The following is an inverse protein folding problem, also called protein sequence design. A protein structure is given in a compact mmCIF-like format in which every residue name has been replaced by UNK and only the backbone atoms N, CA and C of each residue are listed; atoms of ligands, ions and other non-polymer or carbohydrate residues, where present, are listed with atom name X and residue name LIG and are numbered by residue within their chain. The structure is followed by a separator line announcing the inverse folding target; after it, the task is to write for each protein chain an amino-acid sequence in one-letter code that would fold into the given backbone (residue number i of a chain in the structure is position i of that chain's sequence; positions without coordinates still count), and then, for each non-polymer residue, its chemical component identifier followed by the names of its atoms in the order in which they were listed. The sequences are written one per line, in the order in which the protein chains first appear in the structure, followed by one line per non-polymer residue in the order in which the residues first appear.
data_IF_312108482070
#
_entry.id   IF_312108482070
#
_cell.length_a   1.000
_cell.length_b   1.000
_cell.length_c   1.000
_cell.angle_alpha   90.00
_cell.angle_beta   90.00
_cell.angle_gamma   90.00
#
_symmetry.space_group_name_H-M   'P 1'
#
loop_
_entity.id
_entity.type
_entity.pdbx_description
1 polymer ?
#
# COMPACT_ATOMS: atom_id res chain seq x y z
N UNK A 1 -21.82 -22.49 -16.32
CA UNK A 1 -20.62 -23.89 -15.74
C UNK A 1 -19.78 -23.11 -13.98
N UNK A 2 -19.86 -23.33 -13.35
CA UNK A 2 -19.57 -23.62 -12.22
C UNK A 2 -18.37 -23.85 -11.47
N UNK A 3 -17.36 -23.30 -10.92
CA UNK A 3 -15.70 -23.91 -10.69
C UNK A 3 -16.04 -24.33 -9.60
N UNK A 4 -15.33 -25.70 -9.11
CA UNK A 4 -15.73 -25.94 -7.97
C UNK A 4 -14.75 -25.15 -6.89
N UNK A 5 -15.07 -25.46 -5.58
CA UNK A 5 -14.18 -25.08 -4.57
C UNK A 5 -12.47 -24.84 -4.25
N UNK A 6 -12.32 -26.27 -4.62
CA UNK A 6 -11.26 -26.70 -4.86
C UNK A 6 -10.17 -25.89 -5.89
N UNK A 7 -10.78 -25.82 -6.97
CA UNK A 7 -10.00 -24.38 -8.39
C UNK A 7 -10.45 -23.00 -7.70
N UNK A 8 -11.27 -22.63 -7.08
CA UNK A 8 -11.38 -21.15 -6.49
C UNK A 8 -9.69 -21.14 -5.33
N UNK A 9 -10.17 -22.19 -4.72
CA UNK A 9 -9.21 -21.85 -3.53
C UNK A 9 -7.82 -21.98 -4.62
N UNK A 10 -7.48 -23.02 -5.27
CA UNK A 10 -6.40 -23.20 -5.76
C UNK A 10 -5.44 -22.04 -6.51
N UNK A 11 -7.10 -21.03 -7.05
CA UNK A 11 -6.61 -19.86 -8.36
C UNK A 11 -6.45 -18.57 -7.10
N UNK A 12 -6.84 -18.79 -6.12
CA UNK A 12 -6.70 -17.83 -5.24
C UNK A 12 -6.16 -17.50 -3.99
N UNK A 13 -5.00 -19.04 -3.55
CA UNK A 13 -4.29 -19.10 -3.00
C UNK A 13 -3.08 -18.41 -3.18
N UNK A 14 -2.00 -17.91 -2.19
CA UNK A 14 -0.78 -16.86 -2.48
C UNK A 14 0.07 -17.81 -3.61
N UNK A 15 -0.14 -17.14 -4.30
CA UNK A 15 1.23 -17.80 -5.64
C UNK A 15 1.86 -16.40 -6.24
N UNK A 16 2.86 -16.79 -7.72
CA UNK A 16 2.47 -15.69 -8.22
C UNK A 16 2.46 -15.35 -9.26
N UNK A 17 2.32 -14.63 -9.73
CA UNK A 17 1.23 -14.35 -11.19
C UNK A 17 1.41 -12.84 -11.83
N UNK A 18 1.27 -12.88 -12.67
CA UNK A 18 1.70 -11.76 -13.64
C UNK A 18 0.53 -10.46 -13.62
N UNK A 19 1.18 -9.38 -13.33
CA UNK A 19 0.46 -8.41 -12.81
C UNK A 19 1.18 -6.75 -13.85
N UNK A 20 0.21 -6.36 -13.90
CA UNK A 20 0.40 -4.88 -14.77
C UNK A 20 1.30 -4.16 -13.39
N UNK A 21 2.53 -3.53 -13.37
CA UNK A 21 2.63 -2.22 -12.53
C UNK A 21 3.24 -1.43 -12.97
N UNK A 22 2.80 -0.06 -12.89
CA UNK A 22 3.20 1.27 -13.06
C UNK A 22 4.29 1.39 -12.92
N UNK A 23 5.42 1.95 -14.01
CA UNK A 23 6.75 2.13 -13.84
C UNK A 23 6.86 3.36 -12.39
N UNK A 24 6.16 4.06 -12.53
CA UNK A 24 6.66 5.25 -11.73
C UNK A 24 6.48 4.77 -10.09
N UNK A 25 5.54 3.65 -9.93
CA UNK A 25 5.30 3.10 -8.21
C UNK A 25 7.12 2.46 -7.93
N UNK A 26 7.67 1.73 -8.95
CA UNK A 26 8.79 1.75 -8.55
C UNK A 26 9.77 2.38 -8.52
N UNK A 27 9.93 3.38 -9.55
CA UNK A 27 10.64 4.45 -9.51
C UNK A 27 9.95 5.50 -8.98
N UNK A 28 9.45 5.86 -7.86
CA UNK A 28 9.01 7.25 -6.92
C UNK A 28 9.62 8.35 -7.23
N UNK A 29 10.93 8.84 -6.98
CA UNK A 29 12.29 9.42 -7.58
C UNK A 29 12.52 10.03 -8.85
N UNK A 30 11.82 9.33 -9.59
CA UNK A 30 11.75 9.99 -11.81
C UNK A 30 10.87 10.51 -12.00
N UNK A 31 10.36 11.53 -11.17
CA UNK A 31 9.00 12.48 -11.39
C UNK A 31 8.58 13.37 -12.64
N UNK A 32 9.87 13.91 -13.30
CA UNK A 32 10.08 14.65 -14.37
C UNK A 32 9.91 14.18 -15.73
N UNK A 33 9.95 12.71 -15.69
CA UNK A 33 9.66 11.53 -17.04
C UNK A 33 8.22 10.83 -16.99
N UNK A 34 7.86 10.89 -18.43
CA UNK A 34 6.82 9.99 -18.96
C UNK A 34 7.53 8.86 -19.28
N UNK A 35 7.07 7.50 -19.06
CA UNK A 35 7.66 6.26 -19.37
C UNK A 35 6.78 5.94 -20.73
N UNK A 36 6.50 5.19 -21.93
CA UNK A 36 6.74 4.28 -22.64
C UNK A 36 6.45 2.87 -22.99
N UNK A 37 5.98 1.96 -22.59
CA UNK A 37 4.69 1.79 -21.58
C UNK A 37 4.83 2.44 -19.84
N UNK A 38 3.69 3.33 -19.79
CA UNK A 38 3.89 3.40 -18.08
C UNK A 38 3.68 2.85 -17.54
N UNK A 39 3.09 1.11 -17.47
CA UNK A 39 3.06 0.21 -16.80
C UNK A 39 3.72 -1.06 -17.78
N UNK A 40 4.27 -1.99 -16.93
CA UNK A 40 4.70 -3.26 -17.20
C UNK A 40 4.59 -4.99 -16.56
N UNK A 41 4.27 -5.61 -17.60
CA UNK A 41 4.22 -6.84 -16.93
C UNK A 41 5.08 -7.68 -15.92
N UNK A 42 4.91 -7.69 -14.89
CA UNK A 42 5.64 -8.55 -13.52
C UNK A 42 5.04 -10.08 -13.04
N UNK A 43 5.83 -10.73 -12.87
CA UNK A 43 5.50 -11.57 -12.07
C UNK A 43 5.90 -11.47 -10.35
N UNK A 44 4.33 -11.26 -9.77
CA UNK A 44 4.50 -10.70 -8.15
C UNK A 44 3.81 -11.70 -7.43
N UNK A 45 4.09 -11.57 -6.25
CA UNK A 45 3.41 -12.25 -5.33
C UNK A 45 1.79 -12.15 -5.04
N UNK A 46 0.64 -12.79 -5.02
CA UNK A 46 -0.35 -12.37 -4.88
C UNK A 46 -1.22 -14.07 -4.74
N UNK A 47 -2.84 -13.71 -4.21
CA UNK A 47 -3.21 -14.36 -3.42
C UNK A 47 -3.77 -13.94 -1.91
N UNK A 48 -4.38 -14.99 -1.67
CA UNK A 48 -5.22 -14.93 0.04
C UNK A 48 -4.54 -15.79 0.86
N UNK A 49 -4.24 -15.86 1.96
CA UNK A 49 -4.04 -16.83 2.85
C UNK A 49 -4.91 -17.76 3.60
N UNK A 50 -5.98 -17.74 3.55
CA UNK A 50 -6.70 -18.61 4.13
C UNK A 50 -7.25 -17.83 5.64
N UNK A 51 -5.90 -17.05 6.33
CA UNK A 51 -5.95 -16.69 7.54
C UNK A 51 -5.69 -14.80 7.57
N UNK A 52 -6.72 -13.80 8.02
CA UNK A 52 -6.90 -12.58 7.72
C UNK A 52 -5.49 -11.52 8.72
N UNK A 53 -4.75 -12.60 9.55
CA UNK A 53 -3.17 -12.55 10.26
C UNK A 53 -2.19 -12.78 9.40
N UNK A 54 -2.47 -13.06 8.36
CA UNK A 54 -1.66 -13.97 7.13
C UNK A 54 -1.16 -13.28 6.03
N UNK A 55 -0.18 -12.56 5.10
CA UNK A 55 -0.08 -11.75 4.41
C UNK A 55 1.00 -12.64 3.49
N UNK A 56 0.75 -12.77 1.76
CA UNK A 56 1.50 -13.45 1.16
C UNK A 56 2.87 -12.61 0.57
N UNK A 57 3.72 -12.80 1.04
CA UNK A 57 5.29 -12.07 0.49
C UNK A 57 6.07 -12.78 -0.15
N UNK A 58 7.06 -12.47 -1.03
CA UNK A 58 8.08 -13.16 -1.48
C UNK A 58 9.28 -13.43 -0.90
N UNK A 59 9.43 -14.87 -1.02
CA UNK A 59 10.77 -15.29 -0.21
C UNK A 59 11.77 -15.43 -1.34
N UNK A 60 11.63 -15.69 -2.76
CA UNK A 60 12.78 -15.15 -3.30
C UNK A 60 12.33 -14.40 -4.77
N UNK A 61 13.41 -13.36 -5.01
CA UNK A 61 13.34 -12.30 -6.12
C UNK A 61 14.54 -12.80 -7.27
N UNK A 62 13.84 -11.74 -8.26
CA UNK A 62 15.02 -11.93 -9.37
C UNK A 62 15.20 -10.56 -10.31
N UNK A 63 16.08 -10.27 -10.49
CA UNK A 63 16.02 -8.71 -11.41
C UNK A 63 15.90 -8.64 -12.80
N UNK A 64 14.70 -8.07 -13.51
CA UNK A 64 14.47 -8.65 -15.08
C UNK A 64 14.60 -6.82 -15.59
N UNK A 65 15.49 -6.67 -16.83
CA UNK A 65 15.41 -5.76 -17.11
C UNK A 65 14.93 -5.29 -18.33
N UNK A 66 13.68 -4.21 -18.67
CA UNK A 66 13.08 -4.44 -19.83
C UNK A 66 13.24 -3.03 -20.60
N UNK A 67 13.41 -2.78 -21.54
CA UNK A 67 13.71 -1.99 -22.64
C UNK A 67 11.81 -0.46 -22.51
N UNK A 68 12.40 0.78 -22.22
CA UNK A 68 11.02 1.19 -22.12
C UNK A 68 11.64 2.42 -22.93
N UNK A 69 10.87 3.24 -23.35
CA UNK A 69 10.94 5.25 -23.67
C UNK A 69 10.59 5.70 -22.84
N UNK A 70 11.33 6.65 -22.94
CA UNK A 70 11.62 7.83 -21.68
C UNK A 70 11.70 9.44 -22.17
N UNK A 71 10.48 9.96 -22.07
CA UNK A 71 9.88 10.97 -22.51
C UNK A 71 10.02 12.42 -21.60
N UNK A 72 11.18 13.42 -21.79
CA UNK A 72 10.87 14.41 -20.65
C UNK A 72 10.01 15.43 -21.31
N UNK A 73 9.35 15.86 -20.93
CA UNK A 73 8.17 17.03 -21.58
C UNK A 73 9.05 18.34 -22.34
N UNK A 74 10.00 18.52 -21.20
CA UNK A 74 10.58 19.75 -21.03
C UNK A 74 11.78 19.91 -22.48
N UNK A 75 12.08 18.83 -22.89
CA UNK A 75 12.94 18.75 -23.94
C UNK A 75 12.64 17.94 -25.40
N UNK A 76 12.67 18.45 -26.31
CA UNK A 76 12.09 17.77 -27.74
C UNK A 76 13.22 16.36 -27.80
N UNK A 77 12.30 14.89 -27.89
CA UNK A 77 12.96 13.82 -27.94
C UNK A 77 12.60 12.59 -27.00
N UNK A 78 12.63 11.95 -27.19
CA UNK A 78 12.60 10.13 -26.56
C UNK A 78 13.74 9.34 -26.62
N UNK A 79 13.95 8.93 -25.27
CA UNK A 79 15.32 7.78 -25.80
C UNK A 79 14.88 6.38 -25.09
N UNK A 80 15.71 5.41 -25.50
CA UNK A 80 15.26 4.26 -25.12
C UNK A 80 15.89 3.72 -23.92
N UNK A 81 15.71 3.69 -23.08
CA UNK A 81 15.90 3.39 -21.43
C UNK A 81 15.94 1.92 -21.23
N UNK A 82 16.85 1.44 -20.36
CA UNK A 82 17.06 0.17 -19.72
C UNK A 82 16.56 0.18 -18.26
N UNK A 83 15.50 -0.27 -17.72
CA UNK A 83 15.06 0.07 -16.65
C UNK A 83 14.88 -1.82 -15.91
N UNK A 84 15.46 -1.94 -14.88
CA UNK A 84 15.48 -3.17 -14.23
C UNK A 84 14.48 -2.92 -12.50
N UNK A 85 13.40 -4.30 -13.03
CA UNK A 85 12.52 -4.39 -11.96
C UNK A 85 12.43 -5.75 -11.15
N UNK A 86 11.88 -5.97 -10.04
CA UNK A 86 12.04 -6.99 -9.18
C UNK A 86 10.66 -7.93 -9.54
N UNK A 87 11.02 -9.12 -9.98
CA UNK A 87 9.87 -9.79 -10.32
C UNK A 87 10.41 -11.08 -8.51
N UNK A 88 8.95 -11.49 -8.39
CA UNK A 88 9.19 -12.63 -7.37
C UNK A 88 9.13 -14.09 -7.96
N UNK A 89 9.80 -14.87 -7.36
CA UNK A 89 10.14 -16.20 -7.81
C UNK A 89 9.17 -17.43 -6.90
N UNK A 90 8.73 -17.02 -5.80
CA UNK A 90 8.57 -17.73 -4.69
C UNK A 90 7.53 -17.26 -3.67
N UNK A 91 6.76 -17.54 -3.21
CA UNK A 91 5.88 -16.32 -2.41
C UNK A 91 5.52 -17.75 -1.04
N UNK A 92 5.27 -17.04 0.03
CA UNK A 92 4.91 -17.70 0.86
C UNK A 92 4.20 -17.00 1.71
N UNK A 93 2.71 -17.67 3.05
CA UNK A 93 2.15 -16.66 3.43
C UNK A 93 3.31 -16.28 5.22
N UNK A 94 3.13 -15.34 5.13
CA UNK A 94 3.70 -14.50 6.54
C UNK A 94 2.61 -13.97 7.47
N UNK A 95 2.82 -14.21 8.91
CA UNK A 95 2.77 -12.99 9.84
C UNK A 95 2.21 -11.68 9.61
N UNK A 96 1.23 -11.19 9.86
CA UNK A 96 1.10 -9.80 9.39
C UNK A 96 2.24 -8.63 10.51
N UNK A 97 2.83 -7.77 10.48
CA UNK A 97 3.65 -6.97 11.21
C UNK A 97 2.51 -6.52 11.97
N UNK A 98 2.27 -5.91 13.06
CA UNK A 98 1.40 -4.98 13.28
C UNK A 98 2.16 -3.84 12.69
N UNK A 99 1.04 -2.77 12.23
CA UNK A 99 1.76 -1.20 12.14
C UNK A 99 1.37 -0.03 13.35
N UNK A 100 2.34 -0.40 13.92
CA UNK A 100 2.42 0.61 14.93
C UNK A 100 2.17 1.80 14.97
N UNK A 101 1.07 1.99 15.40
CA UNK A 101 0.00 3.51 14.96
C UNK A 101 1.35 4.45 15.94
N UNK A 102 2.23 4.84 15.34
CA UNK A 102 3.01 5.77 16.42
C UNK A 102 1.77 7.28 17.15
N UNK A 103 1.21 7.02 17.23
CA UNK A 103 0.07 7.84 18.46
C UNK A 103 1.07 9.43 18.75
N UNK A 104 0.98 10.29 17.92
CA UNK A 104 1.43 11.42 18.53
C UNK A 104 0.69 11.78 19.77
N UNK A 105 1.57 11.22 20.98
CA UNK A 105 1.75 11.71 22.16
C UNK A 105 1.51 13.16 22.12
N UNK A 106 0.45 14.19 22.13
CA UNK A 106 0.12 15.68 22.28
C UNK A 106 0.96 15.56 23.96
N UNK A 107 1.93 16.18 23.80
CA UNK A 107 2.31 16.72 25.18
C UNK A 107 1.13 17.76 25.55
N UNK A 108 0.23 17.12 26.83
CA UNK A 108 -0.63 18.12 27.59
C UNK A 108 0.20 19.25 28.17
N UNK A 109 0.29 20.31 27.85
CA UNK A 109 1.15 21.27 27.94
C UNK A 109 0.58 21.23 29.65
N UNK A 110 0.99 21.54 31.07
CA UNK A 110 0.78 22.01 31.90
C UNK A 110 -0.25 23.55 32.31
N UNK A 111 -0.98 23.60 32.06
CA UNK A 111 -1.95 24.84 32.61
C UNK A 111 -2.15 24.98 33.56
N UNK A 112 -1.75 26.54 33.90
CA UNK A 112 -1.55 27.00 35.41
C UNK A 112 -2.67 26.77 36.29
N UNK A 113 -2.99 26.53 37.22
CA UNK A 113 -3.84 26.91 38.43
C UNK A 113 -4.46 28.58 38.08
N UNK A 114 -5.69 28.08 38.01
CA UNK A 114 -6.17 30.00 38.22
C UNK A 114 -7.55 29.26 39.03
N UNK A 115 -7.39 30.01 40.31
CA UNK A 115 -8.18 30.07 41.50
C UNK A 115 -9.44 30.56 41.50
N UNK A 116 -10.72 30.29 41.55
CA UNK A 116 -11.86 30.41 42.96
C UNK A 116 -12.58 31.19 42.36
N UNK A 117 -14.11 30.78 42.24
CA UNK A 117 -15.36 31.20 42.91
C UNK A 117 -15.95 32.23 41.62
N UNK A 118 -17.17 32.58 41.25
CA UNK A 118 -18.33 32.42 42.07
C UNK A 118 -20.07 31.74 41.54
N UNK A 119 -21.21 31.28 42.23
CA UNK A 119 -22.01 30.93 42.66
C UNK A 119 -23.05 31.54 40.85
N UNK A 120 -23.99 30.84 40.10
CA UNK A 120 -25.46 30.49 41.09
C UNK A 120 -26.18 30.39 39.59
N UNK A 121 -27.22 29.53 40.07
CA UNK A 121 -28.75 28.68 39.26
C UNK A 121 -28.44 28.16 38.20
N UNK A 122 -29.69 27.18 38.12
CA UNK A 122 -30.57 26.43 37.16
C UNK A 122 -30.64 26.73 36.16
N UNK A 123 -30.96 25.63 35.39
CA UNK A 123 -32.09 25.34 34.16
C UNK A 123 -32.15 23.80 33.69
N UNK A 124 -33.56 23.37 34.91
CA UNK A 124 -34.05 21.87 34.55
C UNK A 124 -34.95 22.31 33.38
N UNK A 125 -34.48 21.76 31.81
CA UNK A 125 -34.47 21.15 30.69
C UNK A 125 -33.15 20.49 30.32
N UNK A 126 -33.12 19.11 29.60
CA UNK A 126 -32.83 18.45 28.96
C UNK A 126 -32.73 17.06 28.57
N UNK A 127 -33.99 16.97 27.98
CA UNK A 127 -34.77 15.84 27.58
C UNK A 127 -33.80 15.34 26.92
N UNK A 128 -33.36 14.09 26.77
CA UNK A 128 -32.47 13.20 25.63
C UNK A 128 -33.49 12.48 24.66
N UNK A 129 -33.54 12.71 23.60
CA UNK A 129 -34.33 12.30 22.17
C UNK A 129 -34.31 10.97 21.97
N UNK A 130 -34.80 10.19 21.50
CA UNK A 130 -35.13 8.71 21.47
C UNK A 130 -34.89 9.07 20.29
#
# INVERSE_FOLDING_TARGET
EVLMFQEVWGRSFCRTIEKLVEVVQEYPTEVEHIYSPSCVPLVRCAGCCGDEKLECHPTQTINVTMQLLKIRPSEPGQEYVEMTFVEHLTCECRVRKPLVKVGRKRQRGKGRKRKQRQKTKDCDRCQIPR
#
